data_IF_994654653698
#
_entry.id   IF_994654653698
#
_cell.length_a   1.000
_cell.length_b   1.000
_cell.length_c   1.000
_cell.angle_alpha   90.00
_cell.angle_beta   90.00
_cell.angle_gamma   90.00
#
_symmetry.space_group_name_H-M   'P 1'
#
loop_
_entity.id
_entity.type
_entity.pdbx_description
1 polymer ?
#
# COMPACT_ATOMS: atom_id res chain seq x y z
N UNK A 1 -31.26 -14.17 -50.61
CA UNK A 1 -29.70 -12.91 -50.28
C UNK A 1 -29.96 -12.41 -48.65
N UNK A 2 -29.46 -13.61 -47.84
CA UNK A 2 -29.82 -13.25 -46.15
C UNK A 2 -29.29 -12.16 -45.66
N UNK A 3 -29.68 -11.09 -45.45
CA UNK A 3 -28.96 -10.03 -43.93
C UNK A 3 -28.52 -11.00 -42.93
N UNK A 4 -27.63 -11.62 -42.59
CA UNK A 4 -27.10 -12.27 -41.33
C UNK A 4 -27.07 -11.07 -40.36
N UNK A 5 -27.95 -10.71 -39.40
CA UNK A 5 -28.02 -10.13 -38.59
C UNK A 5 -27.23 -10.81 -37.19
N UNK A 6 -26.15 -10.13 -36.97
CA UNK A 6 -25.70 -10.41 -35.81
C UNK A 6 -26.41 -10.95 -34.39
N UNK A 7 -26.30 -11.73 -34.01
CA UNK A 7 -27.80 -12.04 -32.87
C UNK A 7 -26.97 -11.73 -31.18
N UNK A 8 -25.73 -10.84 -31.35
CA UNK A 8 -25.29 -10.43 -30.40
C UNK A 8 -26.43 -9.09 -30.13
N UNK A 9 -27.66 -9.40 -29.14
CA UNK A 9 -28.02 -7.99 -28.72
C UNK A 9 -27.27 -6.38 -28.33
N UNK A 10 -27.96 -5.40 -28.81
CA UNK A 10 -26.79 -4.08 -28.30
C UNK A 10 -26.22 -3.92 -27.29
N UNK A 11 -27.43 -4.14 -26.32
CA UNK A 11 -26.60 -4.50 -24.29
C UNK A 11 -25.93 -5.10 -24.27
N UNK A 12 -25.13 -6.08 -25.17
CA UNK A 12 -24.14 -7.54 -24.85
C UNK A 12 -22.65 -7.14 -25.41
N UNK A 13 -23.10 -5.77 -26.53
CA UNK A 13 -21.63 -5.78 -27.35
C UNK A 13 -20.78 -4.83 -26.10
N UNK A 14 -19.63 -5.40 -26.03
CA UNK A 14 -18.84 -4.84 -24.96
C UNK A 14 -18.03 -3.89 -26.07
N UNK A 15 -18.63 -2.57 -25.80
CA UNK A 15 -18.29 -1.10 -26.52
C UNK A 15 -16.75 -0.84 -25.41
N UNK A 16 -15.39 -1.48 -26.50
CA UNK A 16 -14.19 -1.55 -26.06
C UNK A 16 -14.22 0.05 -26.19
N UNK A 17 -13.82 0.85 -25.11
CA UNK A 17 -13.92 2.24 -24.93
C UNK A 17 -12.55 2.62 -25.15
N UNK A 18 -11.84 2.08 -26.33
CA UNK A 18 -10.47 3.07 -26.67
C UNK A 18 -10.30 4.15 -26.41
N UNK A 19 -9.60 4.12 -25.44
CA UNK A 19 -8.93 5.29 -24.76
C UNK A 19 -7.83 6.04 -25.82
N UNK A 20 -8.46 6.81 -26.32
CA UNK A 20 -8.19 8.07 -27.93
C UNK A 20 -7.01 8.37 -26.99
N UNK A 21 -6.79 8.56 -25.88
CA UNK A 21 -5.36 9.62 -24.99
C UNK A 21 -4.31 8.26 -24.58
N UNK A 22 -3.18 8.34 -24.76
CA UNK A 22 -1.89 7.50 -24.55
C UNK A 22 -1.72 7.77 -23.11
N UNK A 23 -1.55 7.16 -22.76
CA UNK A 23 -1.40 7.25 -20.80
C UNK A 23 -0.29 8.08 -20.64
N UNK A 24 -0.67 8.60 -19.85
CA UNK A 24 0.71 9.97 -19.52
C UNK A 24 1.48 9.67 -18.72
N UNK A 25 1.21 8.35 -18.03
CA UNK A 25 2.59 7.79 -17.60
C UNK A 25 3.21 6.97 -18.09
N UNK A 26 2.70 6.55 -18.82
CA UNK A 26 3.65 5.45 -19.72
C UNK A 26 5.10 5.52 -20.01
N UNK A 27 5.32 6.88 -20.35
CA UNK A 27 6.79 7.41 -20.84
C UNK A 27 7.65 7.50 -19.60
N UNK A 28 6.83 7.75 -18.22
CA UNK A 28 7.87 8.03 -16.87
C UNK A 28 8.08 6.79 -16.51
N UNK A 29 6.72 5.37 -16.82
CA UNK A 29 6.78 4.62 -15.84
C UNK A 29 7.87 3.60 -16.39
N UNK A 30 8.49 3.88 -17.87
CA UNK A 30 9.71 3.04 -17.93
C UNK A 30 11.24 3.64 -17.44
N UNK A 31 10.87 4.83 -17.37
CA UNK A 31 12.12 5.76 -17.07
C UNK A 31 12.31 5.75 -15.74
N UNK A 32 11.37 6.66 -15.20
CA UNK A 32 12.28 6.96 -13.50
C UNK A 32 10.94 6.05 -12.29
N UNK A 33 9.88 5.59 -12.90
CA UNK A 33 8.99 4.60 -11.98
C UNK A 33 9.56 3.09 -11.65
N UNK A 34 9.91 2.29 -12.78
CA UNK A 34 10.52 1.26 -13.04
C UNK A 34 11.38 0.42 -12.41
N UNK A 35 12.86 1.51 -12.25
CA UNK A 35 13.92 1.53 -11.80
C UNK A 35 14.17 1.76 -10.00
N UNK A 36 13.29 2.71 -9.92
CA UNK A 36 12.66 2.81 -8.35
C UNK A 36 12.03 1.40 -7.70
N UNK A 37 11.42 0.70 -8.80
CA UNK A 37 10.33 -0.12 -7.92
C UNK A 37 11.46 -1.24 -8.15
N UNK A 38 12.02 -1.50 -9.03
CA UNK A 38 13.31 -2.44 -9.07
C UNK A 38 14.05 -2.76 -7.83
N UNK A 39 14.62 -0.99 -7.72
CA UNK A 39 15.31 -1.20 -6.75
C UNK A 39 14.95 -1.57 -5.46
N UNK A 40 13.59 -1.11 -4.96
CA UNK A 40 12.88 -1.15 -3.91
C UNK A 40 10.83 -1.49 -3.95
N UNK A 41 11.15 -1.98 -3.68
CA UNK A 41 9.51 -2.93 -4.57
C UNK A 41 8.62 -2.70 -3.42
N UNK A 42 9.41 -2.08 -2.37
CA UNK A 42 8.02 -1.89 -0.86
C UNK A 42 7.93 -0.27 -1.20
N UNK A 43 8.07 0.68 -1.94
CA UNK A 43 8.47 2.02 -2.43
C UNK A 43 6.77 2.13 -2.55
N UNK A 44 6.05 2.79 -1.78
CA UNK A 44 4.47 3.22 -2.32
C UNK A 44 4.12 4.19 -2.86
N UNK A 45 3.51 4.40 -3.73
CA UNK A 45 2.80 5.28 -5.05
C UNK A 45 2.61 6.28 -4.17
N UNK A 46 2.66 6.81 -3.34
CA UNK A 46 2.96 8.41 -2.46
C UNK A 46 4.01 8.96 -3.08
N UNK A 47 5.16 7.60 -2.34
CA UNK A 47 6.56 8.14 -2.56
C UNK A 47 7.02 8.11 -3.82
N UNK A 48 6.45 7.62 -4.77
CA UNK A 48 6.77 7.35 -6.42
C UNK A 48 5.83 8.73 -7.37
N UNK A 49 4.91 8.79 -6.26
CA UNK A 49 3.83 10.43 -7.08
C UNK A 49 5.03 11.47 -6.62
N UNK A 50 5.67 11.89 -5.33
CA UNK A 50 6.20 12.78 -4.95
C UNK A 50 7.70 12.95 -5.60
N UNK A 51 8.33 11.94 -6.39
CA UNK A 51 9.59 11.89 -7.07
C UNK A 51 9.15 12.43 -7.99
N UNK A 52 8.38 11.34 -9.03
CA UNK A 52 7.45 12.23 -10.20
C UNK A 52 7.14 14.47 -10.17
N UNK A 53 6.84 14.25 -8.95
CA UNK A 53 6.32 15.84 -8.89
C UNK A 53 7.70 16.93 -8.91
N UNK A 54 8.31 16.18 -7.96
CA UNK A 54 9.86 16.94 -8.12
C UNK A 54 10.75 16.28 -9.23
N UNK A 55 10.80 15.66 -10.06
CA UNK A 55 11.61 15.35 -11.48
C UNK A 55 10.83 16.15 -12.57
N UNK A 56 9.74 16.24 -12.57
CA UNK A 56 8.62 16.77 -13.35
C UNK A 56 7.44 17.54 -13.22
N UNK A 57 7.76 18.99 -12.52
CA UNK A 57 6.82 19.31 -11.73
C UNK A 57 5.95 20.09 -12.98
N UNK A 58 6.01 20.38 -14.01
CA UNK A 58 5.39 20.71 -15.20
C UNK A 58 4.16 19.36 -15.91
N UNK A 59 4.71 18.56 -15.54
CA UNK A 59 4.15 16.90 -16.12
C UNK A 59 2.69 16.80 -15.16
N UNK A 60 3.37 17.23 -13.68
CA UNK A 60 2.64 16.56 -12.75
C UNK A 60 2.70 17.53 -11.28
N UNK A 61 2.14 18.56 -11.75
CA UNK A 61 1.84 19.57 -10.64
C UNK A 61 0.67 19.31 -9.66
N UNK A 62 -0.01 17.95 -9.55
CA UNK A 62 -1.10 17.87 -8.84
C UNK A 62 -1.39 16.24 -8.68
N UNK A 63 -1.91 16.04 -7.15
CA UNK A 63 -2.49 14.52 -7.16
C UNK A 63 -3.26 13.59 -8.11
N UNK A 64 -3.92 13.97 -9.08
CA UNK A 64 -4.71 13.99 -9.78
C UNK A 64 -4.23 12.14 -10.56
N UNK A 65 -3.25 12.08 -10.48
CA UNK A 65 -2.64 10.58 -11.13
C UNK A 65 -2.18 9.78 -9.93
N UNK A 66 -2.50 10.01 -8.30
CA UNK A 66 -1.78 9.47 -7.48
C UNK A 66 -2.51 7.89 -7.77
N UNK A 67 -3.91 8.20 -7.49
CA UNK A 67 -5.22 7.03 -8.35
C UNK A 67 -4.39 5.76 -9.02
N UNK A 68 -4.29 6.02 -10.20
CA UNK A 68 -3.65 5.98 -11.65
C UNK A 68 -2.59 4.93 -11.13
N UNK A 69 -1.54 5.94 -10.07
CA UNK A 69 -0.56 5.32 -10.36
C UNK A 69 -0.60 3.59 -8.97
N UNK A 70 -0.94 3.96 -7.57
CA UNK A 70 -1.62 3.23 -7.20
C UNK A 70 -2.33 1.73 -7.77
N UNK A 71 -3.31 2.15 -8.34
CA UNK A 71 -3.94 0.88 -9.73
C UNK A 71 -2.59 0.44 -10.48
N UNK A 72 -1.66 0.88 -10.53
CA UNK A 72 -0.93 -0.06 -11.81
C UNK A 72 0.32 -0.72 -10.76
N UNK A 73 0.79 -0.04 -9.38
CA UNK A 73 1.67 -0.80 -8.55
C UNK A 73 1.25 -1.79 -7.81
N UNK A 74 -0.10 -1.85 -7.91
CA UNK A 74 -0.87 -3.05 -7.04
C UNK A 74 -0.80 -4.53 -8.15
N UNK A 75 -0.59 -4.27 -9.23
CA UNK A 75 -0.77 -5.28 -10.28
C UNK A 75 0.75 -5.99 -10.65
N UNK A 76 1.15 -4.22 -10.73
CA UNK A 76 3.20 -4.81 -10.76
C UNK A 76 3.75 -5.41 -10.06
N UNK A 77 3.17 -5.53 -8.66
CA UNK A 77 4.09 -5.63 -7.52
C UNK A 77 3.36 -6.79 -7.16
N UNK A 78 2.38 -7.37 -7.76
CA UNK A 78 1.97 -8.85 -7.50
C UNK A 78 2.20 -9.66 -8.76
N UNK A 79 2.94 -9.15 -9.92
CA UNK A 79 3.54 -9.74 -10.93
C UNK A 79 5.44 -9.88 -10.61
N UNK A 80 5.91 -8.71 -10.37
CA UNK A 80 7.28 -8.70 -9.64
C UNK A 80 7.68 -8.66 -8.41
N UNK A 81 7.12 -9.52 -7.60
CA UNK A 81 7.51 -9.90 -6.10
C UNK A 81 8.33 -10.85 -6.20
N UNK A 82 9.39 -10.56 -5.15
CA UNK A 82 10.45 -11.53 -4.37
C UNK A 82 8.96 -11.77 -3.10
N UNK A 83 9.19 -12.86 -2.73
CA UNK A 83 8.09 -13.66 -1.40
C UNK A 83 7.73 -12.50 -0.81
N UNK A 84 6.36 -12.49 -1.02
CA UNK A 84 5.18 -12.40 0.57
C UNK A 84 5.90 -12.79 1.55
N UNK A 85 6.39 -12.72 2.48
CA UNK A 85 5.39 -11.92 3.70
C UNK A 85 6.41 -11.90 4.26
N UNK A 86 6.64 -10.02 4.78
CA UNK A 86 7.09 -10.36 6.66
C UNK A 86 5.69 -10.10 7.75
N UNK A 87 5.36 -11.23 7.55
CA UNK A 87 4.07 -11.49 8.33
C UNK A 87 5.43 -11.98 9.65
N UNK A 88 5.43 -10.90 11.12
CA UNK A 88 5.96 -11.42 11.86
C UNK A 88 4.75 -12.26 12.83
N UNK A 89 4.69 -13.52 12.59
CA UNK A 89 3.52 -14.32 13.48
C UNK A 89 4.21 -14.39 14.50
N UNK A 90 3.18 -13.31 15.38
CA UNK A 90 3.34 -13.57 16.83
C UNK A 90 3.09 -14.70 17.04
N UNK A 91 3.39 -16.15 17.22
CA UNK A 91 2.84 -17.27 18.35
C UNK A 91 2.75 -16.58 19.97
N UNK A 92 1.59 -15.75 20.36
CA UNK A 92 1.71 -16.18 21.93
C UNK A 92 1.68 -17.63 22.11
N UNK A 93 3.44 -18.49 22.52
CA UNK A 93 3.04 -19.32 23.24
C UNK A 93 2.57 -18.96 24.69
N UNK A 94 0.74 -19.49 25.08
CA UNK A 94 0.71 -19.37 25.97
C UNK A 94 1.52 -19.94 27.36
N UNK A 95 2.10 -19.35 28.04
CA UNK A 95 2.56 -19.71 29.57
C UNK A 95 3.93 -19.17 29.90
N UNK A 96 4.56 -18.09 29.18
CA UNK A 96 6.21 -18.10 29.25
C UNK A 96 6.68 -16.65 30.07
N UNK A 97 5.76 -15.56 30.37
CA UNK A 97 5.55 -14.52 30.94
C UNK A 97 4.35 -13.57 31.48
N UNK A 98 4.09 -14.39 32.13
CA UNK A 98 3.14 -14.10 33.30
C UNK A 98 4.26 -13.23 34.55
N UNK A 99 5.28 -12.52 34.03
CA UNK A 99 5.77 -11.19 35.15
C UNK A 99 4.85 -10.02 35.47
N UNK A 100 3.76 -10.06 35.85
CA UNK A 100 3.74 -8.76 37.05
C UNK A 100 3.72 -9.81 38.48
N UNK A 101 5.15 -8.87 38.29
CA UNK A 101 5.47 -8.53 39.77
C UNK A 101 4.85 -7.44 40.85
N UNK A 102 3.88 -8.10 41.38
CA UNK A 102 3.27 -7.85 42.51
C UNK A 102 4.45 -7.47 43.31
N UNK A 103 5.40 -6.26 43.66
CA UNK A 103 5.93 -6.37 44.76
C UNK A 103 4.59 -5.86 46.06
N UNK A 104 4.71 -6.35 46.71
CA UNK A 104 4.21 -6.11 48.24
C UNK A 104 5.30 -5.41 48.79
N UNK A 105 5.11 -3.88 49.24
CA UNK A 105 5.41 -3.15 49.53
C UNK A 105 5.45 -2.83 50.97
N UNK A 106 4.08 -4.23 52.06
CA UNK A 106 4.10 -3.12 53.16
C UNK A 106 4.80 -3.73 54.10
N UNK A 107 6.11 -3.98 54.03
CA UNK A 107 7.11 -3.96 54.86
C UNK A 107 8.22 -2.77 54.29
N UNK A 108 7.67 -1.84 53.34
CA UNK A 108 9.13 -0.69 53.07
C UNK A 108 8.21 0.26 54.03
N UNK A 109 7.21 0.38 55.32
CA UNK A 109 6.60 1.69 55.96
C UNK A 109 6.80 3.18 55.14
N UNK A 110 6.29 2.64 54.19
CA UNK A 110 6.05 3.98 53.20
C UNK A 110 4.94 4.83 54.33
N UNK A 111 5.98 5.78 54.55
CA UNK A 111 4.39 7.06 55.06
C UNK A 111 4.83 8.61 54.36
N UNK A 112 3.30 8.82 53.85
CA UNK A 112 2.94 9.60 52.90
C UNK A 112 2.55 10.60 53.95
N UNK A 113 2.66 12.00 54.00
CA UNK A 113 3.03 12.80 55.42
C UNK A 113 2.78 12.31 56.94
N UNK A 114 3.80 11.43 56.93
CA UNK A 114 3.31 10.66 58.57
C UNK A 114 2.64 10.32 58.90
N UNK A 115 1.95 9.62 58.06
CA UNK A 115 0.55 8.59 57.82
C UNK A 115 0.86 7.21 57.22
N UNK A 116 0.79 6.28 57.85
CA UNK A 116 1.06 4.68 57.39
C UNK A 116 -0.02 4.72 55.59
N UNK A 117 0.76 4.27 54.52
CA UNK A 117 -0.12 4.20 53.33
C UNK A 117 -0.65 3.30 53.27
N UNK A 118 -1.92 2.61 53.03
CA UNK A 118 -1.93 1.62 52.97
C UNK A 118 -1.86 0.62 51.45
#
# INVERSE_FOLDING_TARGET
MGFDADPTPPSKRKIAHGRTVSDPLKRYWENDLLPLLEMDSALQAVTLLRHLQSAHPLAFPDDRIRRTLERRVRPWRALSGPERDIIFRQTPEPGYMGRSDFTHADELGVMIAGQPFP
#
